data_IF_241336455401
#
_entry.id   IF_241336455401
#
_cell.length_a   1.000
_cell.length_b   1.000
_cell.length_c   1.000
_cell.angle_alpha   90.00
_cell.angle_beta   90.00
_cell.angle_gamma   90.00
#
_symmetry.space_group_name_H-M   'P 1'
#
loop_
_entity.id
_entity.type
_entity.pdbx_description
1 polymer ?
#
# COMPACT_ATOMS: atom_id res chain seq x y z
N UNK A 1 -21.05 7.66 -10.49
CA UNK A 1 -19.94 8.46 -9.67
C UNK A 1 -18.82 8.62 -10.92
N UNK A 2 -18.41 10.19 -11.19
CA UNK A 2 -16.72 10.05 -12.04
C UNK A 2 -15.93 10.62 -11.05
N UNK A 3 -15.61 9.22 -10.29
CA UNK A 3 -14.59 9.17 -9.64
C UNK A 3 -13.14 9.69 -9.95
N UNK A 4 -12.65 11.32 -9.79
CA UNK A 4 -11.56 11.24 -10.55
C UNK A 4 -10.18 9.96 -10.20
N UNK A 5 -9.31 10.42 -10.77
CA UNK A 5 -8.14 9.29 -10.02
C UNK A 5 -7.03 9.54 -8.96
N UNK A 6 -7.29 9.12 -7.58
CA UNK A 6 -6.72 9.30 -6.94
C UNK A 6 -5.33 9.81 -6.84
N UNK A 7 -5.49 10.91 -6.27
CA UNK A 7 -4.20 11.31 -5.93
C UNK A 7 -2.97 11.11 -4.67
N UNK A 8 -2.07 10.69 -4.50
CA UNK A 8 -0.82 10.61 -3.65
C UNK A 8 0.32 11.60 -3.41
N UNK A 9 0.10 11.56 -2.48
CA UNK A 9 1.48 12.74 -1.86
C UNK A 9 2.00 11.95 -0.70
N UNK A 10 3.32 11.94 -0.98
CA UNK A 10 4.31 11.13 -0.17
C UNK A 10 5.65 11.89 0.53
N UNK A 11 5.70 11.88 1.55
CA UNK A 11 6.44 12.58 2.72
C UNK A 11 7.51 11.91 3.02
N UNK A 12 8.50 11.67 2.86
CA UNK A 12 9.86 10.46 3.59
C UNK A 12 10.73 11.35 4.15
N UNK A 13 10.43 11.41 5.62
CA UNK A 13 11.44 11.83 6.93
C UNK A 13 12.64 10.86 6.96
N UNK A 14 13.98 11.61 7.03
CA UNK A 14 15.13 11.14 7.75
C UNK A 14 15.14 11.07 9.12
N UNK A 15 14.65 10.15 10.03
CA UNK A 15 15.05 9.70 10.91
C UNK A 15 16.25 9.26 11.39
N UNK A 16 16.50 8.05 12.21
CA UNK A 16 17.37 7.38 12.64
C UNK A 16 17.32 6.13 11.35
N UNK A 17 15.74 5.79 11.14
CA UNK A 17 15.65 5.29 9.82
C UNK A 17 14.47 6.46 9.33
N UNK A 18 14.39 5.91 7.55
CA UNK A 18 13.51 6.19 7.11
C UNK A 18 12.18 6.01 7.55
N UNK A 19 11.53 6.83 7.46
CA UNK A 19 9.98 7.30 7.65
C UNK A 19 9.18 7.76 6.59
N UNK A 20 7.68 6.98 5.90
CA UNK A 20 7.19 7.55 5.25
C UNK A 20 5.61 7.59 5.59
N UNK A 21 5.41 8.73 5.05
CA UNK A 21 3.77 9.34 5.22
C UNK A 21 3.64 9.56 4.01
N UNK A 22 2.06 9.27 3.77
CA UNK A 22 1.41 9.56 2.50
C UNK A 22 -0.22 10.10 2.81
N UNK A 23 -0.37 10.87 1.99
CA UNK A 23 -1.70 11.12 2.01
C UNK A 23 -2.81 11.31 0.62
N UNK A 24 -3.63 11.00 0.43
CA UNK A 24 -4.79 10.39 -0.33
C UNK A 24 -5.85 11.43 -0.71
N UNK A 25 -5.65 12.32 -1.50
CA UNK A 25 -6.70 13.10 -2.32
C UNK A 25 -7.83 12.04 -3.18
N UNK A 26 -9.13 11.94 -2.18
CA UNK A 26 -9.99 11.38 -3.07
C UNK A 26 -11.41 12.15 -2.45
N UNK A 27 -12.06 12.05 -3.53
CA UNK A 27 -13.81 13.15 -3.96
C UNK A 27 -13.19 14.66 -2.91
N UNK A 28 -12.40 15.24 -3.19
CA UNK A 28 -12.10 16.48 -2.68
C UNK A 28 -11.92 16.47 -0.96
N UNK A 29 -11.71 15.19 -0.67
CA UNK A 29 -11.29 15.32 0.64
C UNK A 29 -9.91 14.29 0.81
N UNK A 30 -8.95 14.98 1.76
CA UNK A 30 -7.50 14.45 2.20
C UNK A 30 -7.69 12.84 3.41
N UNK A 31 -7.28 12.54 2.71
CA UNK A 31 -6.82 11.24 3.97
C UNK A 31 -5.47 10.44 4.08
N UNK A 32 -5.14 10.45 5.10
CA UNK A 32 -3.81 10.59 5.39
C UNK A 32 -3.45 8.91 6.30
N UNK A 33 -2.58 8.49 5.64
CA UNK A 33 -1.98 7.04 6.54
C UNK A 33 -1.53 6.86 7.34
N UNK A 34 -0.90 5.86 8.45
CA UNK A 34 -0.55 5.66 9.48
C UNK A 34 1.17 5.86 9.00
N UNK A 35 2.30 6.25 9.95
CA UNK A 35 3.59 6.26 9.85
C UNK A 35 4.31 4.99 9.41
N UNK A 36 5.15 4.37 8.38
CA UNK A 36 5.28 3.24 8.29
C UNK A 36 6.92 3.18 7.76
N UNK A 37 7.38 2.14 7.33
CA UNK A 37 8.37 1.57 6.98
C UNK A 37 9.38 1.89 5.76
N UNK A 38 8.01 1.84 4.50
CA UNK A 38 8.51 1.82 3.15
C UNK A 38 6.98 2.49 2.46
N UNK A 39 7.52 3.60 1.60
CA UNK A 39 6.64 4.40 0.46
C UNK A 39 5.53 3.75 -0.31
N UNK A 40 5.38 2.45 -0.51
CA UNK A 40 4.33 1.59 -0.60
C UNK A 40 3.66 1.28 0.27
N UNK A 41 3.76 0.82 1.51
CA UNK A 41 3.01 0.65 2.85
C UNK A 41 2.12 1.94 3.21
N UNK A 42 2.83 3.13 2.93
CA UNK A 42 2.39 4.46 3.33
C UNK A 42 1.13 4.84 2.63
N UNK A 43 1.35 4.83 1.29
CA UNK A 43 0.16 5.03 0.02
C UNK A 43 -0.50 3.78 0.47
N UNK A 44 -0.62 2.80 0.81
CA UNK A 44 -1.88 1.47 1.14
C UNK A 44 -2.38 1.54 2.14
N UNK A 45 -1.88 2.48 2.98
CA UNK A 45 -2.39 2.90 4.59
C UNK A 45 -3.30 4.19 4.33
N UNK A 46 -2.97 5.46 3.35
CA UNK A 46 -3.61 6.37 2.79
C UNK A 46 -5.20 5.84 2.19
N UNK A 47 -4.79 5.02 1.40
CA UNK A 47 -5.88 4.00 0.26
C UNK A 47 -7.20 3.43 1.43
N UNK A 48 -6.73 2.70 2.61
CA UNK A 48 -7.04 2.25 3.39
C UNK A 48 -7.83 3.03 3.96
N UNK A 49 -7.70 4.47 4.71
CA UNK A 49 -8.10 4.87 5.07
C UNK A 49 -9.78 5.83 4.29
N UNK A 50 -9.43 6.04 3.16
CA UNK A 50 -10.39 6.41 2.71
C UNK A 50 -11.85 4.92 2.44
N UNK A 51 -11.31 3.80 2.14
CA UNK A 51 -12.18 2.75 2.31
C UNK A 51 -12.27 1.83 3.93
N UNK A 52 -12.31 2.61 4.88
CA UNK A 52 -12.80 2.54 5.92
C UNK A 52 -13.95 3.30 6.14
N UNK A 53 -14.00 4.72 5.55
CA UNK A 53 -15.00 5.78 5.85
C UNK A 53 -16.06 5.33 4.73
N UNK A 54 -15.45 4.71 3.38
CA UNK A 54 -16.61 4.09 2.64
C UNK A 54 -17.44 3.01 2.95
N UNK A 55 -16.71 2.01 3.51
CA UNK A 55 -17.40 0.26 3.84
C UNK A 55 -17.90 0.44 5.51
N UNK A 56 -17.48 1.54 6.31
CA UNK A 56 -18.12 1.73 7.90
C UNK A 56 -17.33 0.48 8.85
N UNK A 57 -16.71 0.16 8.59
CA UNK A 57 -16.37 -1.58 8.95
C UNK A 57 -15.06 -2.18 9.38
N UNK A 58 -15.04 -3.45 9.97
CA UNK A 58 -13.41 -3.94 10.49
C UNK A 58 -12.42 -3.59 9.84
N UNK A 59 -11.30 -3.24 10.42
CA UNK A 59 -9.90 -2.99 9.74
C UNK A 59 -8.86 -3.95 9.56
N UNK A 60 -9.00 -4.95 10.36
CA UNK A 60 -8.20 -6.21 10.69
C UNK A 60 -8.44 -7.27 9.21
N UNK A 61 -9.64 -7.10 8.64
CA UNK A 61 -9.91 -8.12 8.06
C UNK A 61 -9.50 -7.43 6.74
N UNK A 62 -9.48 -6.10 6.37
CA UNK A 62 -9.33 -5.50 5.32
C UNK A 62 -7.59 -5.38 4.87
N UNK A 63 -6.95 -5.20 6.13
CA UNK A 63 -5.23 -5.49 6.14
C UNK A 63 -4.91 -6.83 5.95
N UNK A 64 -5.54 -7.79 6.79
CA UNK A 64 -5.77 -9.48 6.62
C UNK A 64 -5.34 -9.72 4.69
N UNK A 65 -6.56 -9.06 3.99
CA UNK A 65 -6.90 -9.22 2.45
C UNK A 65 -5.81 -8.39 1.53
N UNK A 66 -5.04 -7.31 2.16
CA UNK A 66 -4.19 -7.04 1.15
C UNK A 66 -2.99 -7.65 1.23
N UNK A 67 -2.28 -8.07 2.70
CA UNK A 67 -1.19 -8.54 3.12
C UNK A 67 -1.31 -9.77 2.66
N UNK A 68 -2.50 -11.11 2.28
CA UNK A 68 -2.60 -12.16 1.41
C UNK A 68 -2.00 -12.03 0.32
N UNK A 69 -2.57 -10.71 -0.48
CA UNK A 69 -1.84 -10.45 -1.76
C UNK A 69 -0.01 -10.30 -2.22
N UNK A 70 -0.05 -9.71 -0.83
CA UNK A 70 1.20 -9.26 -1.25
C UNK A 70 2.24 -10.24 -0.53
N UNK A 71 1.99 -11.24 0.06
CA UNK A 71 2.52 -12.97 0.18
C UNK A 71 2.28 -14.01 -0.60
N UNK A 72 1.21 -13.50 -1.77
CA UNK A 72 0.89 -14.72 -3.19
C UNK A 72 1.69 -13.77 -4.22
N UNK A 73 2.05 -12.62 -4.30
CA UNK A 73 3.05 -11.72 -4.93
C UNK A 73 3.87 -12.03 -5.05
N UNK A 74 4.73 -11.99 -3.89
CA UNK A 74 6.21 -11.99 -3.24
C UNK A 74 6.54 -13.62 -3.90
N UNK A 75 5.41 -14.77 -3.43
CA UNK A 75 5.78 -16.26 -3.64
C UNK A 75 6.14 -16.31 -5.25
N UNK A 76 5.16 -15.48 -5.93
CA UNK A 76 5.26 -15.63 -7.34
C UNK A 76 6.42 -15.00 -8.00
N UNK A 77 7.42 -13.65 -7.56
CA UNK A 77 8.35 -13.16 -7.96
C UNK A 77 9.36 -14.02 -7.51
N UNK A 78 9.48 -14.70 -6.43
CA UNK A 78 10.31 -15.61 -5.77
C UNK A 78 10.43 -16.96 -6.85
N UNK A 79 9.75 -17.56 -7.36
CA UNK A 79 9.57 -18.42 -7.86
C UNK A 79 9.72 -18.04 -9.62
N UNK A 80 9.57 -17.23 -9.96
CA UNK A 80 10.11 -16.34 -11.39
C UNK A 80 11.66 -16.07 -11.38
N UNK A 81 12.07 -15.89 -10.36
CA UNK A 81 13.43 -15.31 -10.41
C UNK A 81 14.33 -16.65 -10.15
N UNK A 82 13.54 -17.57 -9.55
CA UNK A 82 14.42 -19.22 -9.44
C UNK A 82 14.23 -19.97 -10.69
N UNK A 83 12.78 -19.35 -11.27
CA UNK A 83 13.19 -20.45 -12.92
C UNK A 83 13.88 -19.80 -13.87
N UNK A 84 14.23 -18.66 -14.17
CA UNK A 84 15.38 -17.90 -14.91
C UNK A 84 16.81 -18.31 -14.22
N UNK A 85 17.00 -19.01 -13.51
CA UNK A 85 18.29 -19.10 -12.68
C UNK A 85 18.42 -20.82 -13.49
N UNK A 86 16.92 -21.35 -13.51
CA UNK A 86 17.53 -22.93 -13.80
C UNK A 86 17.63 -23.28 -15.24
N UNK A 87 17.59 -22.15 -16.19
CA UNK A 87 17.53 -22.19 -17.60
C UNK A 87 18.34 -21.42 -18.41
N UNK A 88 19.39 -21.15 -17.74
CA UNK A 88 20.76 -20.53 -18.01
C UNK A 88 22.09 -21.57 -17.56
N UNK A 89 21.73 -22.81 -17.00
CA UNK A 89 22.82 -23.75 -17.54
C UNK A 89 22.75 -24.71 -18.69
#
# INVERSE_FOLDING_TARGET
>A
MNLRTPKYTTIQKEELRPVFISSLLFDGKTYTGEVCASKKEAEQLAAMAVIKTLLGSDLVVLRQIINSKNKVYNARHKFRNSSFKLSSL
#
